data_IF_430942181600
#
_entry.id   IF_430942181600
#
_cell.length_a   1.000
_cell.length_b   1.000
_cell.length_c   1.000
_cell.angle_alpha   90.00
_cell.angle_beta   90.00
_cell.angle_gamma   90.00
#
_symmetry.space_group_name_H-M   'P 1'
#
loop_
_entity.id
_entity.type
_entity.pdbx_description
1 polymer ?
#
# COMPACT_ATOMS: atom_id res chain seq x y z
N UNK A 1 -25.41 12.83 -23.79
CA UNK A 1 -25.32 13.09 -22.59
C UNK A 1 -23.61 13.16 -22.22
N UNK A 2 -23.28 13.96 -21.20
CA UNK A 2 -21.71 13.93 -21.12
C UNK A 2 -21.55 13.13 -19.77
N UNK A 3 -20.50 12.34 -19.92
CA UNK A 3 -19.81 11.50 -18.46
C UNK A 3 -19.31 12.68 -17.54
N UNK A 4 -20.03 12.73 -17.16
CA UNK A 4 -18.91 13.84 -15.67
C UNK A 4 -17.75 12.76 -15.13
N UNK A 5 -16.56 13.24 -14.72
CA UNK A 5 -15.43 12.41 -14.27
C UNK A 5 -15.69 12.83 -12.90
N UNK A 6 -16.27 11.66 -11.78
CA UNK A 6 -16.01 11.53 -10.13
C UNK A 6 -14.64 12.30 -9.69
N UNK A 7 -13.73 11.69 -10.37
CA UNK A 7 -12.87 12.39 -9.62
C UNK A 7 -12.29 13.61 -10.12
N UNK A 8 -11.75 14.48 -9.32
CA UNK A 8 -11.02 15.77 -9.18
C UNK A 8 -9.56 15.63 -9.20
N UNK A 9 -9.25 14.98 -9.34
CA UNK A 9 -7.45 14.58 -9.66
C UNK A 9 -7.27 14.59 -10.85
N UNK A 10 -6.89 16.14 -11.30
CA UNK A 10 -6.31 16.41 -12.87
C UNK A 10 -5.38 15.48 -13.15
N UNK A 11 -4.19 15.16 -12.15
CA UNK A 11 -3.23 14.37 -12.58
C UNK A 11 -3.46 12.87 -12.70
N UNK A 12 -4.48 12.06 -11.88
CA UNK A 12 -4.82 10.54 -12.21
C UNK A 12 -5.94 10.85 -13.38
N UNK A 13 -6.59 11.60 -13.66
CA UNK A 13 -7.39 11.93 -15.35
C UNK A 13 -6.35 12.48 -16.47
N UNK A 14 -5.15 12.89 -16.22
CA UNK A 14 -4.49 12.80 -17.03
C UNK A 14 -3.53 11.33 -18.02
N UNK A 15 -2.83 10.41 -16.40
CA UNK A 15 -2.58 9.34 -16.75
C UNK A 15 -3.38 8.43 -17.31
N UNK A 16 -4.47 8.14 -16.99
CA UNK A 16 -5.50 7.01 -16.91
C UNK A 16 -6.23 7.24 -18.33
N UNK A 17 -6.33 8.77 -18.80
CA UNK A 17 -6.57 9.09 -20.50
C UNK A 17 -5.48 8.70 -21.36
N UNK A 18 -4.26 9.12 -21.03
CA UNK A 18 -3.10 8.52 -21.71
C UNK A 18 -2.61 7.16 -21.83
N UNK A 19 -3.03 6.81 -21.04
CA UNK A 19 -2.93 5.15 -21.02
C UNK A 19 -4.04 4.31 -21.80
N UNK A 20 -5.50 4.93 -21.64
CA UNK A 20 -6.41 4.30 -22.35
C UNK A 20 -6.97 4.69 -23.71
N UNK A 21 -5.74 5.74 -24.20
CA UNK A 21 -5.88 5.64 -25.47
C UNK A 21 -4.56 4.65 -26.16
N UNK A 22 -3.82 4.39 -25.46
CA UNK A 22 -2.71 3.27 -26.28
C UNK A 22 -2.92 2.32 -25.87
N UNK A 23 -4.23 1.42 -25.71
CA UNK A 23 -4.57 0.39 -25.51
C UNK A 23 -6.09 0.38 -26.16
N UNK A 24 -6.19 -1.26 -26.51
CA UNK A 24 -7.18 -1.13 -27.38
C UNK A 24 -8.62 -1.55 -26.35
N UNK A 25 -9.83 -0.60 -26.47
CA UNK A 25 -10.57 -0.89 -25.26
C UNK A 25 -11.23 -2.28 -25.47
N UNK A 26 -11.45 -2.62 -26.89
CA UNK A 26 -12.38 -4.12 -27.04
C UNK A 26 -11.24 -5.22 -26.05
N UNK A 27 -9.99 -5.21 -25.52
CA UNK A 27 -9.59 -6.09 -25.15
C UNK A 27 -9.48 -5.58 -23.67
N UNK A 28 -9.01 -4.05 -23.26
CA UNK A 28 -9.22 -4.01 -21.73
C UNK A 28 -10.45 -4.31 -21.06
N UNK A 29 -11.36 -4.18 -21.50
CA UNK A 29 -13.03 -4.08 -20.61
C UNK A 29 -13.18 -5.13 -20.45
N UNK A 30 -13.49 -6.73 -21.44
CA UNK A 30 -13.43 -7.50 -21.02
C UNK A 30 -12.28 -8.23 -20.24
N UNK A 31 -11.07 -8.12 -20.46
CA UNK A 31 -9.55 -8.19 -19.23
C UNK A 31 -9.80 -7.72 -17.89
N UNK A 32 -9.98 -6.18 -17.71
CA UNK A 32 -10.51 -5.47 -16.54
C UNK A 32 -11.71 -6.07 -15.69
N UNK A 33 -12.47 -6.93 -16.09
CA UNK A 33 -13.70 -7.23 -15.77
C UNK A 33 -13.61 -8.60 -14.93
N UNK A 34 -13.07 -9.34 -15.68
CA UNK A 34 -12.40 -10.90 -15.47
C UNK A 34 -11.45 -10.62 -14.15
N UNK A 35 -10.44 -9.89 -14.09
CA UNK A 35 -9.49 -9.54 -13.01
C UNK A 35 -9.58 -8.64 -12.14
N UNK A 36 -11.08 -8.02 -12.14
CA UNK A 36 -11.76 -7.23 -10.81
C UNK A 36 -12.50 -8.96 -10.32
N UNK A 37 -13.44 -9.19 -11.14
CA UNK A 37 -14.40 -10.31 -10.41
C UNK A 37 -12.77 -11.85 -9.74
N UNK A 38 -12.22 -12.03 -10.41
CA UNK A 38 -11.10 -12.95 -9.95
C UNK A 38 -10.52 -12.25 -8.86
N UNK A 39 -10.43 -10.84 -8.11
CA UNK A 39 -9.73 -10.44 -7.37
C UNK A 39 -10.71 -10.18 -6.29
N UNK A 40 -12.09 -9.73 -6.39
CA UNK A 40 -13.30 -9.65 -5.42
C UNK A 40 -13.76 -11.24 -4.65
N UNK A 41 -13.31 -12.34 -5.35
CA UNK A 41 -13.37 -13.67 -5.14
C UNK A 41 -12.41 -13.98 -4.47
N UNK A 42 -11.41 -13.41 -4.08
CA UNK A 42 -10.20 -13.90 -3.22
C UNK A 42 -10.55 -12.84 -2.09
N UNK A 43 -11.81 -11.86 -1.59
CA UNK A 43 -11.55 -11.11 -0.71
C UNK A 43 -12.76 -11.61 0.38
N UNK A 44 -12.54 -11.43 1.29
CA UNK A 44 -13.75 -11.42 1.97
C UNK A 44 -15.36 -10.45 1.46
N UNK A 45 -16.46 -11.49 1.37
CA UNK A 45 -17.19 -10.69 0.64
C UNK A 45 -17.91 -9.38 1.32
N UNK A 46 -18.02 -9.38 3.02
CA UNK A 46 -18.08 -7.88 3.61
C UNK A 46 -17.54 -7.11 2.70
N UNK A 47 -16.31 -7.42 2.95
CA UNK A 47 -15.27 -5.82 1.93
C UNK A 47 -15.38 -5.80 0.64
N UNK A 48 -15.38 -7.12 -0.40
CA UNK A 48 -16.28 -6.95 -1.32
C UNK A 48 -16.88 -6.01 -1.85
N UNK A 49 -18.06 -6.38 -0.92
CA UNK A 49 -19.28 -5.82 -1.22
C UNK A 49 -19.10 -4.48 -1.04
N UNK A 50 -18.49 -3.82 0.13
CA UNK A 50 -18.40 -2.31 0.39
C UNK A 50 -17.29 -1.59 -0.86
N UNK A 51 -16.29 -2.36 -1.52
CA UNK A 51 -15.48 -1.71 -2.38
C UNK A 51 -16.19 -1.27 -3.77
N UNK A 52 -17.27 -2.64 -4.29
CA UNK A 52 -18.10 -2.65 -5.46
C UNK A 52 -18.84 -2.14 -5.13
N UNK A 53 -19.54 -1.86 -4.41
CA UNK A 53 -20.62 -0.49 -4.23
C UNK A 53 -20.11 0.72 -4.07
N UNK A 54 -19.13 1.31 -3.69
CA UNK A 54 -18.24 2.84 -3.73
C UNK A 54 -18.17 2.69 -5.39
N UNK A 55 -18.00 1.84 -6.24
CA UNK A 55 -17.70 2.16 -7.81
C UNK A 55 -18.99 3.29 -8.03
N UNK A 56 -18.48 3.82 -9.25
CA UNK A 56 -19.41 4.70 -10.09
C UNK A 56 -19.58 4.71 -11.01
N UNK A 57 -20.90 4.02 -11.51
CA UNK A 57 -21.31 3.58 -13.18
C UNK A 57 -22.14 4.43 -13.92
N UNK A 58 -22.45 4.40 -15.23
CA UNK A 58 -23.36 4.71 -15.97
C UNK A 58 -24.68 4.42 -15.31
N UNK A 59 -25.09 5.58 -14.57
CA UNK A 59 -26.47 5.03 -13.97
C UNK A 59 -26.60 4.50 -12.63
N UNK A 60 -24.91 4.39 -11.96
CA UNK A 60 -25.18 4.02 -10.89
C UNK A 60 -24.27 4.80 -10.36
N UNK A 61 -24.57 5.65 -9.14
CA UNK A 61 -23.87 6.50 -8.56
C UNK A 61 -22.87 6.15 -7.59
N UNK A 62 -22.87 4.82 -7.43
CA UNK A 62 -22.14 4.38 -6.44
C UNK A 62 -22.45 5.03 -5.14
N UNK A 63 -22.67 4.20 -4.06
CA UNK A 63 -22.71 4.41 -2.58
C UNK A 63 -21.69 5.45 -1.86
N UNK A 64 -22.10 6.55 -1.14
CA UNK A 64 -20.90 7.39 0.07
C UNK A 64 -20.64 6.64 1.23
N UNK A 65 -19.27 7.28 1.44
CA UNK A 65 -19.58 6.42 2.67
C UNK A 65 -20.02 6.52 4.36
N UNK A 66 -20.92 7.33 4.23
CA UNK A 66 -22.00 7.25 4.97
C UNK A 66 -23.19 6.54 4.59
N UNK A 67 -23.74 6.17 3.78
CA UNK A 67 -24.27 5.44 3.42
C UNK A 67 -23.94 4.10 3.47
N UNK A 68 -22.56 3.75 3.23
CA UNK A 68 -22.27 2.04 3.13
C UNK A 68 -21.66 2.14 5.22
N UNK A 69 -21.34 2.97 5.80
CA UNK A 69 -21.61 3.24 7.40
C UNK A 69 -23.32 2.45 7.88
N UNK A 70 -23.99 3.40 7.38
CA UNK A 70 -25.49 2.67 7.62
C UNK A 70 -25.71 1.79 6.62
N UNK A 71 -25.25 0.71 5.98
CA UNK A 71 -25.65 -0.37 5.61
C UNK A 71 -24.88 -1.69 6.48
N UNK A 72 -24.11 -1.09 6.92
CA UNK A 72 -22.87 -2.02 7.38
C UNK A 72 -22.43 -2.21 8.74
N UNK A 73 -23.14 -0.94 9.93
CA UNK A 73 -22.77 -0.64 11.50
C UNK A 73 -21.52 0.11 11.11
N UNK A 74 -20.48 -0.38 10.16
CA UNK A 74 -18.80 -0.08 10.41
C UNK A 74 -18.97 1.87 10.82
N UNK A 75 -17.83 2.16 11.18
CA UNK A 75 -17.64 3.29 11.27
C UNK A 75 -17.15 3.74 10.05
N UNK A 76 -17.86 5.15 9.83
CA UNK A 76 -16.79 5.86 8.44
C UNK A 76 -15.49 5.74 8.45
N UNK A 77 -14.37 5.39 8.92
CA UNK A 77 -12.90 5.58 9.46
C UNK A 77 -12.99 3.96 8.59
N UNK A 78 -13.38 3.34 9.38
CA UNK A 78 -13.30 1.57 8.82
C UNK A 78 -13.75 1.64 7.61
N UNK A 79 -15.22 2.25 6.75
CA UNK A 79 -15.25 1.76 5.80
C UNK A 79 -13.78 2.57 4.72
N UNK A 80 -13.65 3.70 4.62
CA UNK A 80 -12.42 4.01 4.15
C UNK A 80 -11.22 3.37 4.43
N UNK A 81 -10.79 2.91 5.20
CA UNK A 81 -9.90 2.10 5.63
C UNK A 81 -9.99 0.50 4.53
N UNK A 82 -10.90 -0.05 4.52
CA UNK A 82 -11.78 -1.17 3.48
C UNK A 82 -11.42 -0.43 2.31
N UNK A 83 -12.02 0.09 1.46
CA UNK A 83 -11.58 1.30 0.17
C UNK A 83 -10.28 1.00 -0.04
N UNK A 84 -9.90 2.00 1.06
CA UNK A 84 -7.97 1.95 0.80
C UNK A 84 -7.10 0.77 0.70
N UNK A 85 -7.17 -0.25 1.42
CA UNK A 85 -7.04 -1.45 1.44
C UNK A 85 -7.12 -2.37 0.43
N UNK A 86 -8.18 -2.52 -0.37
CA UNK A 86 -8.84 -3.23 -1.01
C UNK A 86 -8.03 -2.55 -2.89
N UNK A 87 -7.57 -0.98 -2.84
CA UNK A 87 -7.82 -0.57 -4.03
C UNK A 87 -6.05 -0.70 -4.32
N UNK A 88 -5.11 -1.00 -3.11
CA UNK A 88 -4.05 -0.82 -2.61
C UNK A 88 -3.46 -2.53 -2.98
N UNK A 89 -4.80 -3.34 -2.57
CA UNK A 89 -4.57 -5.30 -3.09
C UNK A 89 -4.73 -5.19 -4.31
N UNK A 90 -5.81 -4.36 -4.95
CA UNK A 90 -5.37 -4.40 -6.17
C UNK A 90 -5.32 -4.54 -7.55
N UNK A 91 -4.51 -3.03 -7.15
CA UNK A 91 -3.27 -2.43 -7.65
C UNK A 91 -2.53 -3.23 -7.58
N UNK A 92 -1.94 -3.69 -6.83
CA UNK A 92 -0.72 -5.07 -6.78
C UNK A 92 -0.97 -6.39 -7.14
N UNK A 93 -2.13 -7.01 -7.26
CA UNK A 93 -2.56 -8.00 -8.08
C UNK A 93 -2.47 -7.38 -9.78
N UNK A 94 -3.05 -6.15 -9.98
CA UNK A 94 -2.90 -5.63 -11.30
C UNK A 94 -1.42 -5.61 -11.67
N UNK A 95 -0.78 -5.98 -11.13
CA UNK A 95 0.78 -5.35 -11.19
C UNK A 95 1.45 -6.82 -11.51
N UNK A 96 1.04 -7.94 -10.27
CA UNK A 96 1.97 -9.30 -10.35
C UNK A 96 1.36 -9.67 -12.15
N UNK A 97 -0.40 -9.62 -12.28
CA UNK A 97 -0.78 -10.01 -13.67
C UNK A 97 0.22 -9.22 -15.12
N UNK A 98 0.91 -7.91 -14.55
CA UNK A 98 1.44 -7.80 -15.54
C UNK A 98 0.80 -7.23 -16.78
N UNK A 99 1.68 -7.11 -18.41
CA UNK A 99 1.18 -6.66 -19.38
C UNK A 99 0.91 -5.07 -19.00
N UNK A 100 -0.52 -4.49 -19.72
CA UNK A 100 -1.09 -3.37 -19.83
C UNK A 100 -1.56 -2.84 -18.62
N UNK A 101 -1.77 -3.79 -17.20
CA UNK A 101 -2.11 -3.00 -16.24
C UNK A 101 -1.42 -2.55 -15.01
N UNK A 102 -0.09 -3.41 -15.09
CA UNK A 102 1.22 -3.27 -14.67
C UNK A 102 1.99 -1.74 -14.94
N UNK A 103 1.74 -1.28 -16.63
CA UNK A 103 2.32 0.50 -16.57
C UNK A 103 1.11 1.23 -16.19
N UNK A 104 -0.37 1.62 -15.98
CA UNK A 104 -1.05 2.18 -15.18
C UNK A 104 -0.63 2.02 -13.51
N UNK A 105 -0.69 1.04 -12.92
CA UNK A 105 -0.28 0.72 -12.02
C UNK A 105 1.17 1.20 -11.36
N UNK A 106 2.46 1.53 -12.35
CA UNK A 106 3.65 1.81 -12.11
C UNK A 106 3.93 3.11 -12.49
N UNK A 107 3.11 3.69 -12.82
CA UNK A 107 2.93 5.44 -13.61
C UNK A 107 2.62 6.28 -11.92
N UNK A 108 1.80 5.28 -11.36
CA UNK A 108 1.15 6.33 -10.16
C UNK A 108 1.83 5.38 -9.07
N UNK A 109 2.23 4.89 -8.85
CA UNK A 109 3.27 3.85 -7.90
C UNK A 109 4.17 5.53 -7.67
N UNK A 110 4.54 5.65 -6.33
CA UNK A 110 5.11 6.46 -5.71
C UNK A 110 6.60 5.45 -5.93
N UNK A 111 7.85 5.34 -5.82
CA UNK A 111 8.94 4.01 -5.56
C UNK A 111 8.62 4.08 -4.10
N UNK A 112 8.15 2.63 -4.24
CA UNK A 112 8.55 1.56 -3.01
C UNK A 112 9.19 1.63 -2.16
N UNK A 113 10.61 2.80 -2.17
CA UNK A 113 11.28 2.75 -1.49
C UNK A 113 11.31 3.28 -0.01
N UNK A 114 12.48 3.08 0.60
CA UNK A 114 12.55 3.91 2.00
C UNK A 114 12.51 5.47 1.33
N UNK A 115 12.23 6.14 2.38
CA UNK A 115 12.07 7.84 2.79
C UNK A 115 13.95 7.85 2.46
N UNK A 116 14.36 8.77 1.61
CA UNK A 116 15.70 8.85 0.84
C UNK A 116 16.85 9.19 2.26
N UNK A 117 16.42 9.94 3.99
CA UNK A 117 17.37 10.02 4.49
C UNK A 117 17.35 8.48 5.36
N UNK A 118 16.05 7.91 5.64
CA UNK A 118 15.90 6.27 6.03
C UNK A 118 16.93 5.52 5.23
N UNK A 119 16.78 5.63 3.75
CA UNK A 119 17.38 4.65 3.02
C UNK A 119 18.94 5.19 3.26
N UNK A 120 19.37 6.12 3.23
CA UNK A 120 20.81 6.18 3.23
C UNK A 120 21.26 5.92 4.36
N UNK A 121 20.46 5.43 5.91
CA UNK A 121 20.90 5.19 6.92
C UNK A 121 21.06 3.80 7.21
N UNK A 122 20.27 3.20 6.64
CA UNK A 122 19.91 1.81 6.31
C UNK A 122 21.15 0.93 5.62
N UNK A 123 21.00 1.92 4.38
CA UNK A 123 22.17 1.24 3.74
C UNK A 123 23.76 1.19 4.35
N UNK A 124 23.97 2.34 4.86
CA UNK A 124 24.83 1.99 6.30
C UNK A 124 25.15 0.86 7.04
N UNK A 125 23.91 0.55 7.31
CA UNK A 125 23.55 -0.53 8.42
C UNK A 125 23.96 -1.71 7.67
N UNK A 126 23.34 -1.99 6.80
CA UNK A 126 23.57 -2.86 5.75
C UNK A 126 25.29 -3.41 5.45
N UNK A 127 25.91 -2.14 4.91
CA UNK A 127 27.35 -2.28 5.57
C UNK A 127 28.20 -2.92 6.31
N UNK A 128 27.61 -2.53 7.47
CA UNK A 128 27.98 -3.67 8.82
C UNK A 128 28.77 -2.50 9.63
N UNK A 129 28.18 -1.52 9.02
CA UNK A 129 28.43 0.04 9.98
C UNK A 129 27.47 -0.26 11.88
N UNK A 130 28.17 0.44 12.87
CA UNK A 130 27.40 0.21 13.84
C UNK A 130 26.82 1.55 14.04
N UNK A 131 25.64 1.75 15.15
CA UNK A 131 25.07 3.19 15.02
C UNK A 131 25.84 3.87 15.54
N UNK A 132 26.69 4.60 16.23
CA UNK A 132 27.54 5.45 16.38
C UNK A 132 28.54 5.72 15.23
N UNK A 133 29.06 5.10 14.56
CA UNK A 133 29.44 4.94 13.32
C UNK A 133 29.04 5.93 11.95
N UNK A 134 27.82 5.67 12.11
CA UNK A 134 26.60 6.29 11.20
C UNK A 134 26.50 7.49 11.86
N UNK A 135 26.23 7.58 13.34
CA UNK A 135 26.12 9.00 13.55
C UNK A 135 27.18 9.71 13.42
N UNK A 136 28.33 9.47 13.16
CA UNK A 136 29.69 10.46 12.96
C UNK A 136 29.64 10.42 11.18
N UNK A 137 29.15 9.54 10.07
CA UNK A 137 29.11 9.66 8.91
C UNK A 137 28.38 10.42 8.45
N UNK A 138 26.96 10.03 8.85
CA UNK A 138 25.87 10.79 8.41
C UNK A 138 25.66 12.63 9.41
N UNK A 139 26.42 12.61 10.32
CA UNK A 139 26.49 13.52 11.14
C UNK A 139 25.28 14.53 11.37
N UNK A 140 24.26 13.19 12.56
CA UNK A 140 22.88 13.37 12.83
C UNK A 140 22.81 12.56 14.17
N UNK A 141 21.90 13.44 15.35
CA UNK A 141 21.73 12.70 16.78
C UNK A 141 21.68 11.31 16.49
N UNK A 142 22.02 10.30 17.08
CA UNK A 142 21.45 8.63 17.87
C UNK A 142 20.03 8.54 17.43
N UNK A 143 19.53 9.21 17.83
CA UNK A 143 17.57 9.30 17.99
C UNK A 143 17.35 9.59 16.69
N UNK A 144 17.80 10.38 15.73
CA UNK A 144 17.34 10.37 14.87
C UNK A 144 17.91 8.92 13.90
N UNK A 145 19.13 8.40 14.07
CA UNK A 145 19.34 7.03 13.38
C UNK A 145 18.51 6.05 14.04
N UNK A 146 17.99 5.68 15.47
CA UNK A 146 17.36 5.06 15.59
C UNK A 146 16.27 4.99 15.22
N UNK A 147 15.66 6.44 15.03
CA UNK A 147 14.01 6.70 14.21
C UNK A 147 13.95 5.87 12.97
N UNK A 148 15.40 6.33 12.05
CA UNK A 148 15.23 5.73 11.00
C UNK A 148 15.09 4.27 11.17
N UNK A 149 16.18 3.74 11.71
CA UNK A 149 16.19 2.58 11.34
C UNK A 149 15.08 1.55 11.90
N UNK A 150 14.56 2.67 13.32
CA UNK A 150 13.04 1.86 13.26
C UNK A 150 11.95 1.67 11.71
N UNK A 151 12.09 3.08 11.04
CA UNK A 151 11.41 3.06 9.81
C UNK A 151 11.50 2.46 9.08
N UNK A 152 12.68 2.11 8.97
CA UNK A 152 13.41 0.91 7.95
C UNK A 152 13.13 -0.59 8.34
N UNK A 153 12.64 -0.68 10.00
CA UNK A 153 12.23 -2.33 10.13
C UNK A 153 11.13 -2.31 9.71
N UNK A 154 10.39 -1.17 9.74
CA UNK A 154 8.57 -1.57 9.45
C UNK A 154 8.51 -1.19 7.94
N UNK A 155 9.28 -1.05 7.23
CA UNK A 155 9.25 -0.85 5.79
C UNK A 155 10.10 -1.84 4.65
N UNK A 156 10.53 -2.40 5.08
CA UNK A 156 11.79 -3.26 4.79
C UNK A 156 10.87 -4.85 4.81
N UNK A 157 11.09 -6.01 4.11
CA UNK A 157 10.71 -6.85 4.76
C UNK A 157 12.04 -7.85 5.27
N UNK A 158 13.07 -7.38 5.10
CA UNK A 158 13.91 -8.01 4.87
C UNK A 158 15.55 -7.56 6.21
N UNK A 159 14.72 -7.23 7.24
CA UNK A 159 15.59 -5.83 7.97
C UNK A 159 16.43 -6.85 8.70
N UNK A 160 17.97 -7.07 8.97
CA UNK A 160 18.53 -7.58 9.97
C UNK A 160 18.39 -7.26 11.34
N UNK A 161 17.10 -7.55 12.30
CA UNK A 161 17.80 -7.12 13.55
C UNK A 161 18.76 -7.59 13.93
N UNK A 162 19.33 -8.64 13.99
CA UNK A 162 21.30 -8.72 14.36
C UNK A 162 21.98 -7.58 15.11
N UNK A 163 21.56 -6.80 13.40
CA UNK A 163 22.70 -5.70 13.07
C UNK A 163 22.29 -4.57 14.38
N UNK A 164 20.94 -4.39 15.47
CA UNK A 164 20.69 -3.61 16.13
C UNK A 164 19.95 -3.68 17.45
N UNK A 165 19.84 -5.84 17.35
CA UNK A 165 19.61 -6.27 18.87
C UNK A 165 20.52 -7.09 19.14
N UNK A 166 21.01 -7.23 20.30
CA UNK A 166 21.98 -8.16 20.61
C UNK A 166 20.93 -9.56 21.68
N UNK A 167 22.08 -10.29 21.66
CA UNK A 167 21.42 -11.20 21.99
C UNK A 167 20.68 -11.44 23.75
N UNK A 168 20.95 -10.33 24.30
CA UNK A 168 20.29 -10.40 25.65
C UNK A 168 18.88 -9.89 25.17
N UNK A 169 18.75 -8.75 24.22
CA UNK A 169 17.68 -8.54 24.08
C UNK A 169 16.59 -9.07 23.39
N UNK A 170 17.07 -10.31 22.51
CA UNK A 170 16.28 -10.99 21.83
C UNK A 170 15.74 -12.13 22.97
N UNK A 171 16.33 -12.58 23.98
CA UNK A 171 15.99 -12.82 25.39
C UNK A 171 15.23 -12.18 26.44
N UNK A 172 15.17 -10.65 26.83
CA UNK A 172 14.35 -10.19 26.97
C UNK A 172 12.80 -10.00 26.62
N UNK A 173 12.86 -9.54 25.01
CA UNK A 173 11.65 -9.31 24.22
C UNK A 173 11.16 -11.15 24.18
N UNK A 174 11.29 -12.06 24.20
CA UNK A 174 11.15 -13.20 24.43
C UNK A 174 10.37 -13.95 25.37
N UNK A 175 10.65 -13.35 27.01
CA UNK A 175 10.50 -13.53 27.96
C UNK A 175 9.06 -12.39 28.23
N UNK A 176 9.08 -11.24 27.54
CA UNK A 176 7.76 -10.27 27.63
C UNK A 176 6.76 -10.53 26.86
N UNK A 177 7.23 -11.08 25.75
CA UNK A 177 5.88 -11.37 24.22
C UNK A 177 6.00 -13.47 24.63
N UNK A 178 6.19 -14.08 25.56
CA UNK A 178 6.19 -15.41 25.38
C UNK A 178 4.51 -16.20 25.63
N UNK A 179 3.77 -15.49 26.38
CA UNK A 179 2.42 -15.36 26.61
C UNK A 179 0.94 -14.87 25.87
N UNK A 180 1.71 -14.18 24.97
CA UNK A 180 0.91 -13.18 23.91
C UNK A 180 0.63 -13.84 22.10
N UNK A 181 -0.43 -14.68 22.43
CA UNK A 181 -1.09 -15.28 21.04
C UNK A 181 -1.05 -13.57 20.39
N UNK A 182 -0.29 -13.54 19.90
CA UNK A 182 -0.35 -11.93 18.54
C UNK A 182 -1.26 -12.67 17.31
N UNK A 183 -2.55 -12.30 17.47
CA UNK A 183 -3.28 -12.90 16.45
C UNK A 183 -2.87 -12.45 15.07
#
# INVERSE_FOLDING_TARGET
RRYYVVSQNLKAQFYIKKWLYQEKREVLIPQFKEYLLDFLESQPKDKSDIFMNSFVGHGLPGYTIEQLSEFTGLATADIQIVIADLSLKFADYLNQKGGNFSKIVNLVARSQGLPTSVEETYTLLQKGFTVEKIKQIRRLKESTIQEHLIIASILSHNFDYHQVLTSEDHHILQNIYSDDNLD
#
